data_IF_908482774205
#
_entry.id   IF_908482774205
#
_cell.length_a   1.000
_cell.length_b   1.000
_cell.length_c   1.000
_cell.angle_alpha   90.00
_cell.angle_beta   90.00
_cell.angle_gamma   90.00
#
_symmetry.space_group_name_H-M   'P 1'
#
loop_
_entity.id
_entity.type
_entity.pdbx_description
1 polymer ?
#
# COMPACT_ATOMS: atom_id res chain seq x y z
N UNK A 1 9.52 38.23 19.69
CA UNK A 1 9.58 36.38 19.48
C UNK A 1 10.90 36.32 19.70
N UNK A 2 10.94 35.42 20.36
CA UNK A 2 12.33 34.29 21.06
C UNK A 2 13.31 33.46 20.22
N UNK A 3 13.87 33.34 20.02
CA UNK A 3 14.83 32.14 19.01
C UNK A 3 14.60 30.80 20.01
N UNK A 4 14.20 30.60 21.31
CA UNK A 4 13.34 29.59 21.67
C UNK A 4 12.12 29.43 21.06
N UNK A 5 11.53 29.91 21.15
CA UNK A 5 10.05 30.31 20.58
C UNK A 5 10.07 29.81 19.35
N UNK A 6 11.03 30.47 18.19
CA UNK A 6 11.05 30.01 16.52
C UNK A 6 11.85 28.42 16.61
N UNK A 7 12.18 28.04 17.48
CA UNK A 7 12.94 26.59 17.04
C UNK A 7 11.79 25.63 17.31
N UNK A 8 11.01 25.81 19.37
CA UNK A 8 10.16 25.18 19.51
C UNK A 8 9.05 24.81 18.04
N UNK A 9 8.57 26.08 17.53
CA UNK A 9 7.66 26.27 16.50
C UNK A 9 8.16 25.19 15.28
N UNK A 10 9.47 25.60 15.05
CA UNK A 10 10.08 24.97 13.50
C UNK A 10 9.44 23.33 14.46
N UNK A 11 10.51 22.58 15.54
CA UNK A 11 10.44 21.45 15.62
C UNK A 11 9.04 20.95 15.96
N UNK A 12 8.10 21.77 16.10
CA UNK A 12 6.24 21.29 16.10
C UNK A 12 6.06 21.00 14.56
N UNK A 13 6.13 21.84 14.18
CA UNK A 13 6.03 21.62 12.48
C UNK A 13 6.80 20.46 11.84
N UNK A 14 7.89 20.31 11.87
CA UNK A 14 8.63 19.09 11.72
C UNK A 14 8.22 17.57 12.19
N UNK A 15 7.66 17.67 13.40
CA UNK A 15 7.04 16.22 14.30
C UNK A 15 5.60 16.20 13.47
N UNK A 16 4.74 17.18 13.17
CA UNK A 16 3.38 17.18 12.57
C UNK A 16 3.47 16.83 10.92
N UNK A 17 4.70 16.96 10.14
CA UNK A 17 5.12 16.31 8.65
C UNK A 17 5.16 15.12 8.74
N UNK A 18 6.14 14.70 10.03
CA UNK A 18 6.56 13.26 10.02
C UNK A 18 5.36 12.52 10.11
N UNK A 19 4.51 12.72 11.14
CA UNK A 19 3.25 11.97 11.68
C UNK A 19 2.55 11.93 10.48
N UNK A 20 2.47 13.18 9.82
CA UNK A 20 1.45 13.24 8.82
C UNK A 20 1.74 11.77 7.45
N UNK A 21 3.44 12.26 7.59
CA UNK A 21 3.84 10.63 6.57
C UNK A 21 3.53 9.65 7.28
N UNK A 22 3.52 9.21 8.50
CA UNK A 22 3.55 7.83 8.88
C UNK A 22 1.75 7.57 8.68
N UNK A 23 1.43 8.36 8.95
CA UNK A 23 -0.18 8.55 9.03
C UNK A 23 -0.79 7.89 7.76
N UNK A 24 -0.33 8.56 6.62
CA UNK A 24 -0.21 7.96 4.85
C UNK A 24 0.32 6.93 4.89
N UNK A 25 1.16 6.27 5.21
CA UNK A 25 1.82 5.30 4.69
C UNK A 25 1.25 4.02 5.72
N UNK A 26 0.98 4.40 6.87
CA UNK A 26 -0.37 3.54 7.25
C UNK A 26 -1.19 3.01 6.59
N UNK A 27 -2.36 4.15 6.00
CA UNK A 27 -3.18 4.33 5.51
C UNK A 27 -3.32 3.10 3.81
N UNK A 28 -2.19 3.89 2.84
CA UNK A 28 -1.44 2.55 2.41
C UNK A 28 -1.27 1.43 2.43
N UNK A 29 -0.83 1.34 3.40
CA UNK A 29 -0.12 -0.54 4.01
C UNK A 29 -1.97 -1.00 4.11
N UNK A 30 -2.51 -0.36 5.08
CA UNK A 30 -4.38 -0.70 4.91
C UNK A 30 -4.99 -1.00 3.99
N UNK A 31 -4.82 -0.05 2.97
CA UNK A 31 -5.38 -0.36 1.68
C UNK A 31 -4.90 -1.52 0.83
N UNK A 32 -3.82 -1.85 0.83
CA UNK A 32 -3.09 -2.90 0.07
C UNK A 32 -3.01 -4.22 0.85
N UNK A 33 -3.31 -4.36 1.78
CA UNK A 33 -4.05 -5.62 2.77
C UNK A 33 -5.47 -5.67 2.54
N UNK A 34 -6.54 -4.67 2.44
CA UNK A 34 -7.71 -5.12 2.19
C UNK A 34 -7.47 -5.84 0.87
N UNK A 35 -6.87 -5.29 -0.20
CA UNK A 35 -6.82 -6.12 -1.18
C UNK A 35 -6.76 -7.74 -1.33
N UNK A 36 -5.98 -8.11 -0.27
CA UNK A 36 -5.66 -9.12 -0.32
C UNK A 36 -6.93 -10.47 0.41
N UNK A 37 -7.42 -9.51 1.32
CA UNK A 37 -8.60 -9.85 1.83
C UNK A 37 -9.96 -9.53 0.98
N UNK A 38 -10.11 -8.99 0.42
CA UNK A 38 -11.13 -8.92 -0.88
C UNK A 38 -11.27 -10.15 -1.90
N UNK A 39 -9.74 -10.00 -2.23
CA UNK A 39 -9.30 -11.44 -3.35
C UNK A 39 -9.34 -13.01 -2.53
N UNK A 40 -9.41 -12.65 -0.86
CA UNK A 40 -9.92 -14.22 -0.79
C UNK A 40 -8.90 -14.77 -0.17
N UNK A 41 -7.37 -14.02 0.25
CA UNK A 41 -6.19 -14.69 0.38
C UNK A 41 -5.91 -13.91 1.73
N UNK A 42 -6.66 -13.73 2.51
CA UNK A 42 -6.14 -13.83 4.17
C UNK A 42 -6.14 -14.70 4.75
N UNK A 43 -6.74 -15.65 4.84
CA UNK A 43 -5.82 -17.03 4.79
C UNK A 43 -4.57 -17.64 5.18
N UNK A 44 -4.05 -17.15 4.22
CA UNK A 44 -1.99 -17.08 4.14
C UNK A 44 -1.12 -15.92 5.12
N UNK A 45 -2.17 -15.50 6.08
CA UNK A 45 -1.87 -14.66 6.67
C UNK A 45 -1.72 -15.36 8.43
N UNK A 46 -1.08 -15.14 9.38
CA UNK A 46 0.63 -14.46 9.23
C UNK A 46 1.13 -15.96 8.68
N UNK A 47 0.71 -16.76 8.96
CA UNK A 47 1.58 -18.18 8.87
C UNK A 47 2.59 -18.31 7.58
N UNK A 48 1.81 -18.43 6.57
CA UNK A 48 2.04 -17.98 4.89
C UNK A 48 2.03 -17.16 4.23
N UNK A 49 2.99 -15.73 4.67
CA UNK A 49 2.71 -14.26 4.45
C UNK A 49 3.83 -14.61 3.10
N UNK A 50 5.05 -15.32 3.38
CA UNK A 50 5.95 -15.36 2.11
C UNK A 50 5.51 -16.45 0.57
N UNK A 51 4.05 -16.98 1.04
CA UNK A 51 3.45 -17.86 -0.27
C UNK A 51 2.98 -15.75 -1.17
N UNK A 52 2.33 -15.21 -0.31
CA UNK A 52 1.50 -14.07 -0.95
C UNK A 52 3.02 -13.39 -1.22
N UNK A 53 3.92 -12.93 -0.52
CA UNK A 53 5.29 -12.64 -1.49
C UNK A 53 5.58 -13.16 -2.34
N UNK A 54 6.02 -14.25 -2.89
CA UNK A 54 6.47 -15.15 -3.68
C UNK A 54 5.46 -14.56 -4.54
N UNK A 55 3.93 -14.97 -4.68
CA UNK A 55 2.74 -14.73 -6.01
C UNK A 55 3.49 -12.75 -6.24
N UNK A 56 3.54 -11.76 -5.47
CA UNK A 56 3.65 -10.55 -5.80
C UNK A 56 5.01 -10.41 -6.81
N UNK A 57 6.08 -10.88 -6.26
CA UNK A 57 7.62 -11.46 -7.17
C UNK A 57 6.82 -12.20 -8.47
N UNK A 58 6.69 -13.07 -8.82
CA UNK A 58 6.09 -13.75 -10.03
C UNK A 58 5.24 -12.88 -10.54
N UNK A 59 4.53 -12.02 -10.32
CA UNK A 59 3.60 -10.93 -10.83
C UNK A 59 4.61 -9.64 -11.55
N UNK A 60 5.83 -9.00 -10.30
CA UNK A 60 6.89 -8.76 -10.82
C UNK A 60 7.12 -9.18 -12.28
N UNK A 61 8.38 -10.09 -11.84
CA UNK A 61 8.69 -10.84 -12.94
C UNK A 61 7.81 -10.89 -14.18
N UNK A 62 6.71 -11.48 -14.62
CA UNK A 62 5.66 -11.43 -15.36
C UNK A 62 5.41 -10.17 -15.80
N UNK A 63 5.41 -9.13 -15.71
CA UNK A 63 5.46 -7.17 -15.96
C UNK A 63 7.21 -7.23 -16.82
N UNK A 64 7.64 -7.54 -16.81
CA UNK A 64 8.98 -7.36 -17.07
C UNK A 64 9.13 -8.21 -18.61
N UNK A 65 8.79 -9.14 -18.53
CA UNK A 65 8.60 -10.32 -19.80
C UNK A 65 8.00 -9.85 -20.42
N UNK A 66 6.33 -9.39 -20.20
CA UNK A 66 5.34 -8.90 -20.95
C UNK A 66 4.41 -7.91 -19.91
N UNK A 67 5.06 -6.54 -20.31
CA UNK A 67 4.27 -5.65 -20.17
C UNK A 67 2.87 -5.43 -19.98
N UNK A 68 2.45 -5.80 -21.63
CA UNK A 68 0.91 -6.21 -21.77
C UNK A 68 0.14 -6.61 -20.67
N UNK A 69 0.80 -7.32 -19.48
CA UNK A 69 0.27 -8.37 -18.87
C UNK A 69 -0.53 -7.67 -17.99
N UNK A 70 -0.14 -6.36 -17.50
CA UNK A 70 -0.80 -5.45 -17.08
C UNK A 70 -2.32 -4.72 -17.18
N UNK A 71 -2.67 -4.53 -18.37
CA UNK A 71 -3.94 -4.68 -19.15
C UNK A 71 -5.00 -5.41 -18.89
N UNK A 72 -4.70 -6.88 -18.55
CA UNK A 72 -5.46 -8.23 -18.41
C UNK A 72 -5.62 -7.88 -16.83
N UNK A 73 -4.83 -7.53 -15.95
CA UNK A 73 -5.33 -7.30 -14.65
C UNK A 73 -5.83 -6.36 -14.20
N UNK A 74 -5.71 -4.58 -15.25
CA UNK A 74 -6.59 -3.96 -14.85
C UNK A 74 -8.08 -4.34 -15.16
N UNK A 75 -8.59 -4.98 -16.92
CA UNK A 75 -9.47 -5.36 -16.76
C UNK A 75 -10.05 -6.30 -16.25
N UNK A 76 -9.41 -7.17 -15.06
CA UNK A 76 -10.32 -8.02 -14.15
C UNK A 76 -10.57 -7.68 -12.96
N UNK A 77 -9.38 -6.54 -12.76
CA UNK A 77 -10.23 -5.75 -11.15
C UNK A 77 -10.58 -4.82 -11.35
N UNK A 78 -11.18 -4.37 -12.48
CA UNK A 78 -12.34 -3.43 -12.91
C UNK A 78 -13.59 -3.81 -12.94
N UNK A 79 -13.66 -4.86 -13.27
CA UNK A 79 -15.08 -6.07 -13.68
C UNK A 79 -15.02 -6.26 -12.28
N UNK A 80 -14.70 -6.55 -11.50
CA UNK A 80 -14.40 -7.40 -9.60
C UNK A 80 -14.95 -6.06 -8.82
N UNK A 81 -14.27 -4.86 -8.84
CA UNK A 81 -14.33 -3.15 -8.12
C UNK A 81 -15.89 -3.15 -8.20
N UNK A 82 -15.73 -3.29 -9.52
CA UNK A 82 -17.63 -2.33 -10.31
C UNK A 82 -18.89 -3.01 -9.84
N UNK A 83 -18.65 -4.74 -9.54
CA UNK A 83 -20.13 -5.01 -8.80
C UNK A 83 -20.08 -5.19 -7.60
N UNK A 84 -19.05 -4.71 -7.13
CA UNK A 84 -19.12 -4.46 -5.55
C UNK A 84 -19.43 -3.25 -4.53
N UNK A 85 -19.76 -2.50 -5.42
CA UNK A 85 -20.68 -1.38 -5.89
C UNK A 85 -22.29 -1.33 -5.77
#
# INVERSE_FOLDING_TARGET
MSLASLYMRMRMQLQKAVAFDRKSDARKKIMLGGLFVKAGLDYLHPDNAHILYGMLLDCKEQLIINPKIIDKWKSKGQQLLKKSI
#
